data_IF_896698811251
#
_entry.id   IF_896698811251
#
_cell.length_a   1.000
_cell.length_b   1.000
_cell.length_c   1.000
_cell.angle_alpha   90.00
_cell.angle_beta   90.00
_cell.angle_gamma   90.00
#
_symmetry.space_group_name_H-M   'P 1'
#
loop_
_entity.id
_entity.type
_entity.pdbx_description
1 polymer ?
#
# COMPACT_ATOMS: atom_id res chain seq x y z
N UNK A 1 12.42 -3.07 14.44
CA UNK A 1 12.40 -3.92 13.78
C UNK A 1 11.47 -5.59 14.15
N UNK A 2 10.25 -4.84 14.32
CA UNK A 2 8.89 -5.76 14.06
C UNK A 2 8.36 -5.20 12.84
N UNK A 3 8.20 -6.04 11.43
CA UNK A 3 7.56 -5.81 10.73
C UNK A 3 6.15 -6.69 11.30
N UNK A 4 5.06 -5.83 11.23
CA UNK A 4 3.79 -6.72 11.70
C UNK A 4 3.10 -6.47 11.00
N UNK A 5 2.44 -7.59 9.58
CA UNK A 5 1.07 -7.17 8.99
C UNK A 5 -0.48 -7.48 9.43
N UNK A 6 -0.63 -6.64 8.89
CA UNK A 6 -2.39 -6.38 9.67
C UNK A 6 -3.36 -6.43 8.13
N UNK A 7 -3.90 -7.57 8.30
CA UNK A 7 -5.28 -7.70 7.45
C UNK A 7 -6.40 -8.01 7.61
N UNK A 8 -7.29 -6.69 7.47
CA UNK A 8 -9.00 -7.10 7.47
C UNK A 8 -9.52 -7.81 6.47
N UNK A 9 -8.97 -8.12 5.22
CA UNK A 9 -9.29 -9.34 4.17
C UNK A 9 -8.28 -10.02 3.97
N UNK A 10 -8.29 -11.38 3.59
CA UNK A 10 -8.05 -12.29 3.00
C UNK A 10 -8.56 -13.25 1.87
N UNK A 11 -8.01 -12.40 0.62
CA UNK A 11 -9.18 -13.00 -0.83
C UNK A 11 -7.79 -14.24 -0.98
N UNK A 12 -8.34 -15.36 -1.57
CA UNK A 12 -7.98 -16.36 -1.98
C UNK A 12 -7.77 -16.53 -3.68
N UNK A 13 -6.28 -17.27 -4.09
CA UNK A 13 -6.60 -16.86 -5.65
C UNK A 13 -5.93 -15.41 -6.08
N UNK A 14 -5.88 -14.66 -5.22
CA UNK A 14 -4.72 -13.34 -5.92
C UNK A 14 -3.89 -13.35 -6.47
N UNK A 15 -3.54 -12.41 -7.51
CA UNK A 15 -2.50 -12.10 -8.02
C UNK A 15 -1.89 -10.59 -7.34
N UNK A 16 -0.59 -10.97 -6.83
CA UNK A 16 -0.36 -9.73 -6.13
C UNK A 16 0.91 -8.99 -6.88
N UNK A 17 0.46 -7.55 -6.71
CA UNK A 17 1.16 -6.07 -7.30
C UNK A 17 1.75 -5.54 -6.36
N UNK A 18 3.42 -4.82 -6.23
CA UNK A 18 4.10 -4.44 -5.64
C UNK A 18 4.40 -3.55 -6.67
N UNK A 19 5.00 -2.50 -5.64
CA UNK A 19 4.96 -0.56 -6.47
C UNK A 19 5.94 0.01 -5.05
N UNK A 20 7.14 -0.70 -4.67
CA UNK A 20 7.86 -0.16 -3.52
C UNK A 20 8.97 1.00 -4.89
N UNK A 21 9.13 2.17 -3.91
CA UNK A 21 10.08 3.21 -4.59
C UNK A 21 11.46 2.88 -5.30
N UNK A 22 11.51 3.28 -6.63
CA UNK A 22 12.66 2.88 -7.30
C UNK A 22 13.35 4.00 -8.21
N UNK A 23 13.77 3.68 -9.15
CA UNK A 23 14.35 4.82 -10.28
C UNK A 23 13.45 5.03 -11.12
N UNK A 24 12.77 6.52 -11.35
CA UNK A 24 11.91 6.87 -11.60
C UNK A 24 10.26 6.66 -10.99
N UNK A 25 10.24 6.05 -10.00
CA UNK A 25 9.16 5.74 -9.35
C UNK A 25 7.82 4.94 -9.90
N UNK A 26 8.30 4.20 -11.22
CA UNK A 26 7.57 3.13 -12.20
C UNK A 26 6.68 2.58 -10.88
N UNK A 27 7.24 1.92 -10.19
CA UNK A 27 6.41 1.21 -9.59
C UNK A 27 5.29 2.04 -8.84
N UNK A 28 5.38 2.77 -8.00
CA UNK A 28 4.45 3.43 -7.02
C UNK A 28 3.51 4.29 -7.99
N UNK A 29 4.12 4.80 -9.08
CA UNK A 29 3.41 5.43 -10.24
C UNK A 29 1.79 3.90 -10.81
N UNK A 30 2.68 3.27 -11.03
CA UNK A 30 1.91 2.12 -11.76
C UNK A 30 0.73 1.65 -10.68
N UNK A 31 1.16 1.40 -9.43
CA UNK A 31 0.26 0.72 -8.92
C UNK A 31 -0.50 1.82 -8.12
N UNK A 32 -0.19 2.76 -8.10
CA UNK A 32 -1.33 3.94 -7.41
C UNK A 32 -2.40 3.87 -8.53
N UNK A 33 -2.04 4.01 -10.11
CA UNK A 33 -2.59 4.08 -10.81
C UNK A 33 -3.89 3.16 -11.46
N UNK A 34 -3.60 1.58 -10.91
CA UNK A 34 -4.20 0.38 -11.30
C UNK A 34 -5.03 0.82 -9.74
N UNK A 35 -5.05 1.18 -8.58
CA UNK A 35 -5.79 1.30 -7.44
C UNK A 35 -7.12 2.36 -7.91
N UNK A 36 -6.85 3.07 -8.59
CA UNK A 36 -7.69 4.44 -8.84
C UNK A 36 -8.39 3.70 -9.84
N UNK A 37 -8.08 2.99 -11.29
CA UNK A 37 -8.82 2.89 -11.99
C UNK A 37 -9.91 1.34 -11.92
N UNK A 38 -9.25 0.44 -10.74
CA UNK A 38 -9.77 -0.77 -10.36
C UNK A 38 -10.49 -0.63 -9.67
N UNK A 39 -10.41 0.52 -8.77
CA UNK A 39 -11.51 0.62 -7.14
C UNK A 39 -11.20 0.20 -6.42
N UNK A 40 -10.10 -0.26 -6.05
CA UNK A 40 -9.48 -1.63 -5.14
C UNK A 40 -9.93 -0.75 -3.46
N UNK A 41 -10.28 -2.07 -2.75
CA UNK A 41 -10.39 -1.86 -1.13
C UNK A 41 -8.95 -2.13 -0.25
N UNK A 42 -9.09 -1.05 0.48
CA UNK A 42 -8.05 -1.01 1.43
C UNK A 42 -7.96 -2.50 2.50
N UNK A 43 -7.25 -3.70 2.13
CA UNK A 43 -7.45 -4.73 3.25
C UNK A 43 -6.68 -4.78 4.01
N UNK A 44 -5.79 -3.77 4.52
CA UNK A 44 -4.49 -4.00 5.42
C UNK A 44 -3.46 -2.72 5.61
N UNK A 45 -2.94 -3.35 6.32
CA UNK A 45 -1.60 -2.44 6.48
C UNK A 45 -0.28 -2.96 7.15
N UNK A 46 1.11 -2.23 6.82
CA UNK A 46 2.07 -2.99 7.45
C UNK A 46 2.32 -1.73 8.48
N UNK A 47 3.10 -2.31 9.68
CA UNK A 47 3.10 -1.75 10.84
C UNK A 47 4.77 -2.12 10.85
N UNK A 48 5.34 -0.51 11.26
CA UNK A 48 6.88 -0.88 11.39
C UNK A 48 7.12 0.73 12.61
N UNK A 49 7.98 0.02 13.33
CA UNK A 49 8.44 0.26 14.83
C UNK A 49 9.49 1.17 14.67
N UNK A 50 10.29 1.37 13.49
CA UNK A 50 11.65 2.00 12.49
C UNK A 50 11.36 3.12 12.11
N UNK A 51 10.49 3.46 11.41
CA UNK A 51 9.90 4.70 11.13
C UNK A 51 9.54 6.00 11.52
N UNK A 52 9.84 7.14 11.19
CA UNK A 52 9.34 8.05 11.77
C UNK A 52 7.29 8.47 11.79
N UNK A 53 7.04 8.91 13.10
CA UNK A 53 5.01 9.18 13.05
C UNK A 53 5.16 10.09 11.79
N UNK A 54 4.79 9.46 10.66
CA UNK A 54 4.46 10.49 9.61
C UNK A 54 3.13 9.93 8.94
N UNK A 55 2.07 10.80 9.08
CA UNK A 55 0.76 10.42 8.34
C UNK A 55 0.75 11.20 6.57
N UNK A 56 0.34 10.51 5.74
CA UNK A 56 0.25 10.66 4.53
C UNK A 56 -1.17 11.38 4.31
N UNK A 57 -1.67 12.17 3.69
CA UNK A 57 -3.13 12.61 3.31
C UNK A 57 -3.09 12.57 2.05
N UNK A 58 -4.26 11.83 1.60
CA UNK A 58 -4.46 11.88 -0.33
C UNK A 58 -6.18 12.16 -0.31
N UNK A 59 -6.36 12.70 -1.03
CA UNK A 59 -7.69 13.52 -1.15
C UNK A 59 -8.30 14.13 -0.09
N UNK A 60 -7.68 14.39 1.02
CA UNK A 60 -8.31 14.70 1.98
C UNK A 60 -8.48 13.70 2.97
N UNK A 61 -7.95 12.54 2.82
CA UNK A 61 -8.48 11.29 3.58
C UNK A 61 -7.42 10.38 4.15
N UNK A 62 -7.10 9.91 5.66
CA UNK A 62 -6.16 9.15 5.96
C UNK A 62 -5.50 7.83 5.57
#
# INVERSE_FOLDING_TARGET
>A
MALKLELWKKPKGVTIIEGFPGFGLVGPITTEFLIDHLKTEQIGRFIYDDLPATIAIHDGKV
#
